data_IF_873944240415
#
_entry.id   IF_873944240415
#
_cell.length_a   1.000
_cell.length_b   1.000
_cell.length_c   1.000
_cell.angle_alpha   90.00
_cell.angle_beta   90.00
_cell.angle_gamma   90.00
#
_symmetry.space_group_name_H-M   'P 1'
#
loop_
_entity.id
_entity.type
_entity.pdbx_description
1 polymer ?
#
# COMPACT_ATOMS: atom_id res chain seq x y z
N UNK A 1 -14.13 -3.86 -24.04
CA UNK A 1 -12.99 -4.08 -22.72
C UNK A 1 -13.38 -5.15 -22.21
N UNK A 2 -11.55 -5.73 -22.55
CA UNK A 2 -10.76 -7.23 -22.27
C UNK A 2 -11.17 -7.21 -21.02
N UNK A 3 -11.98 -8.62 -19.89
CA UNK A 3 -12.30 -8.56 -18.70
C UNK A 3 -11.35 -9.62 -18.87
N UNK A 4 -9.91 -8.93 -18.10
CA UNK A 4 -9.06 -9.69 -18.48
C UNK A 4 -8.20 -10.05 -17.23
N UNK A 5 -8.71 -11.34 -16.16
CA UNK A 5 -8.71 -11.41 -15.21
C UNK A 5 -6.93 -11.65 -15.05
N UNK A 6 -6.32 -11.06 -14.14
CA UNK A 6 -4.97 -11.50 -13.28
C UNK A 6 -4.52 -13.03 -13.47
N UNK A 7 -3.27 -13.61 -14.04
CA UNK A 7 -3.28 -14.77 -14.47
C UNK A 7 -2.43 -15.26 -12.57
N UNK A 8 -3.52 -16.01 -12.04
CA UNK A 8 -3.10 -16.62 -10.83
C UNK A 8 -4.10 -18.40 -10.50
N UNK A 9 -2.78 -19.01 -9.81
CA UNK A 9 -3.47 -20.28 -9.55
C UNK A 9 -3.52 -20.23 -7.92
N UNK A 10 -4.61 -21.18 -7.53
CA UNK A 10 -5.02 -21.14 -6.17
C UNK A 10 -4.32 -22.59 -5.49
N UNK A 11 -3.34 -22.60 -5.10
CA UNK A 11 -2.82 -24.07 -4.92
C UNK A 11 -3.26 -24.22 -3.49
N UNK A 12 -3.14 -25.76 -3.34
CA UNK A 12 -3.55 -26.07 -1.83
C UNK A 12 -2.58 -25.31 -0.58
N UNK A 13 -1.93 -25.13 -0.59
CA UNK A 13 -0.77 -23.93 0.12
C UNK A 13 -1.33 -22.83 0.61
N UNK A 14 -2.31 -22.09 -0.62
CA UNK A 14 -2.81 -20.48 -0.32
C UNK A 14 -3.98 -21.18 0.48
N UNK A 15 -4.64 -22.55 0.22
CA UNK A 15 -6.05 -22.44 1.02
C UNK A 15 -5.12 -22.22 2.49
N UNK A 16 -4.88 -23.36 2.77
CA UNK A 16 -3.91 -23.55 4.28
C UNK A 16 -3.53 -22.67 5.22
N UNK A 17 -2.92 -21.79 4.12
CA UNK A 17 -2.31 -20.29 4.77
C UNK A 17 -3.79 -19.44 4.95
N UNK A 18 -4.63 -19.06 3.60
CA UNK A 18 -6.18 -18.25 4.13
C UNK A 18 -7.11 -19.32 5.12
N UNK A 19 -6.84 -20.15 5.31
CA UNK A 19 -7.68 -21.11 6.71
C UNK A 19 -6.66 -20.29 8.11
N UNK A 20 -5.25 -20.96 8.12
CA UNK A 20 -4.82 -20.17 9.27
C UNK A 20 -4.81 -18.90 9.63
N UNK A 21 -4.56 -18.02 8.51
CA UNK A 21 -4.38 -16.54 8.74
C UNK A 21 -6.25 -16.12 8.93
N UNK A 22 -6.88 -16.57 8.59
CA UNK A 22 -8.69 -16.46 8.80
C UNK A 22 -8.79 -16.76 10.69
N UNK A 23 -8.06 -17.91 10.78
CA UNK A 23 -8.35 -18.12 12.49
C UNK A 23 -7.41 -16.93 13.45
N UNK A 24 -6.35 -17.41 12.88
CA UNK A 24 -5.73 -15.96 13.40
C UNK A 24 -6.18 -14.58 13.49
N UNK A 25 -6.56 -13.66 12.60
CA UNK A 25 -8.25 -12.68 12.64
C UNK A 25 -9.04 -13.07 13.60
N UNK A 26 -9.40 -14.29 13.58
CA UNK A 26 -10.54 -14.48 14.29
C UNK A 26 -10.13 -14.29 15.59
N UNK A 27 -9.20 -14.85 16.42
CA UNK A 27 -8.75 -14.71 17.67
C UNK A 27 -8.32 -13.21 18.26
N UNK A 28 -7.56 -12.70 17.15
CA UNK A 28 -7.60 -11.08 17.50
C UNK A 28 -8.44 -10.81 17.44
N UNK A 29 -9.88 -10.53 16.56
CA UNK A 29 -10.55 -9.87 17.02
C UNK A 29 -11.65 -10.47 17.99
N UNK A 30 -11.71 -11.65 18.44
CA UNK A 30 -12.24 -11.69 19.90
C UNK A 30 -11.95 -11.08 20.79
N UNK A 31 -10.70 -10.82 21.35
CA UNK A 31 -9.93 -10.64 22.30
C UNK A 31 -10.35 -8.81 22.25
N UNK A 32 -10.40 -8.32 20.90
CA UNK A 32 -11.24 -6.61 21.33
C UNK A 32 -9.63 -6.41 21.69
N UNK A 33 -8.76 -6.58 21.93
CA UNK A 33 -7.41 -6.17 22.50
C UNK A 33 -7.12 -5.07 21.42
N UNK A 34 -6.90 -4.99 20.21
CA UNK A 34 -5.99 -4.04 18.94
C UNK A 34 -7.33 -2.59 18.99
N UNK A 35 -8.59 -3.42 18.72
CA UNK A 35 -9.37 -2.23 19.06
C UNK A 35 -10.02 -1.22 19.93
N UNK A 36 -9.35 -2.02 21.18
CA UNK A 36 -9.99 -1.23 22.78
C UNK A 36 -8.69 -0.51 22.77
N UNK A 37 -7.41 -0.83 22.72
CA UNK A 37 -6.06 0.48 22.75
C UNK A 37 -5.63 0.91 22.04
N UNK A 38 -6.10 2.37 22.19
CA UNK A 38 -5.44 3.36 21.38
C UNK A 38 -3.98 3.48 21.08
N UNK A 39 -3.52 3.55 22.54
CA UNK A 39 -1.67 3.24 21.91
C UNK A 39 -1.38 2.24 21.34
N UNK A 40 -1.79 1.01 21.63
CA UNK A 40 -1.12 -0.09 21.09
C UNK A 40 -1.35 0.47 19.05
N UNK A 41 -3.12 0.72 18.51
CA UNK A 41 -3.01 1.48 17.42
C UNK A 41 -1.81 2.30 16.88
N UNK A 42 -1.63 3.00 17.77
CA UNK A 42 -0.28 4.23 17.26
C UNK A 42 0.32 4.18 17.15
N UNK A 43 0.98 2.82 18.13
CA UNK A 43 2.62 2.13 18.20
C UNK A 43 2.39 1.45 16.75
N UNK A 44 1.15 1.09 16.40
CA UNK A 44 1.40 -0.10 15.14
C UNK A 44 1.40 0.82 14.10
N UNK A 45 0.33 1.72 14.10
CA UNK A 45 0.61 2.69 12.81
C UNK A 45 2.03 3.39 12.78
N UNK A 46 2.49 3.69 13.55
CA UNK A 46 4.27 3.42 13.45
C UNK A 46 5.22 2.84 13.24
N UNK A 47 5.19 1.92 13.49
CA UNK A 47 6.15 0.45 12.94
C UNK A 47 5.36 0.60 11.24
N UNK A 48 4.10 0.24 10.78
CA UNK A 48 3.72 0.30 9.47
C UNK A 48 4.24 1.57 8.77
N UNK A 49 4.56 2.63 9.37
CA UNK A 49 4.70 3.64 8.52
C UNK A 49 6.20 3.64 8.03
N UNK A 50 7.16 2.77 9.48
CA UNK A 50 8.91 2.89 9.23
C UNK A 50 8.56 2.25 8.69
N UNK A 51 8.20 0.89 8.32
CA UNK A 51 8.39 -0.54 7.84
C UNK A 51 8.01 0.12 5.98
N UNK A 52 7.36 0.37 5.85
CA UNK A 52 6.73 0.74 4.29
C UNK A 52 7.40 1.48 3.86
N UNK A 53 8.08 2.90 4.87
CA UNK A 53 9.06 3.62 4.04
C UNK A 53 10.45 3.74 4.14
N UNK A 54 11.22 2.64 4.97
CA UNK A 54 12.24 1.65 4.97
C UNK A 54 12.56 1.27 4.41
N UNK A 55 11.32 0.21 3.10
CA UNK A 55 11.52 -0.53 1.92
C UNK A 55 12.01 0.51 0.95
N UNK A 56 11.27 1.72 0.98
CA UNK A 56 12.15 2.56 -0.17
C UNK A 56 13.15 3.35 0.79
N UNK A 57 14.39 2.97 0.71
CA UNK A 57 15.42 3.55 1.90
C UNK A 57 15.39 4.86 2.34
N UNK A 58 13.81 5.16 3.37
CA UNK A 58 14.05 6.35 4.18
C UNK A 58 15.00 6.22 5.42
N UNK A 59 15.94 6.47 6.09
CA UNK A 59 17.13 6.23 6.73
C UNK A 59 16.54 6.80 8.34
N UNK A 60 15.58 7.14 8.71
CA UNK A 60 14.69 7.38 9.85
C UNK A 60 14.39 5.95 10.39
N UNK A 61 15.32 5.53 12.31
CA UNK A 61 14.84 5.22 12.75
C UNK A 61 13.59 5.47 13.43
N UNK A 62 13.06 3.94 13.82
CA UNK A 62 11.19 3.79 14.23
C UNK A 62 11.35 5.25 15.28
N UNK A 63 12.95 5.22 16.47
CA UNK A 63 12.69 6.49 17.48
C UNK A 63 12.34 7.83 16.81
N UNK A 64 13.18 8.24 15.70
CA UNK A 64 13.14 8.88 14.65
C UNK A 64 11.67 9.39 14.30
N UNK A 65 10.93 8.15 13.70
CA UNK A 65 9.55 8.65 13.04
C UNK A 65 8.77 8.64 14.02
N UNK A 66 9.25 8.34 14.99
CA UNK A 66 8.04 8.60 16.57
C UNK A 66 8.22 9.75 17.42
N UNK A 67 9.43 10.58 16.84
CA UNK A 67 9.32 11.80 17.12
C UNK A 67 9.34 13.05 16.05
N UNK A 68 9.31 12.38 15.10
CA UNK A 68 8.28 13.11 14.09
C UNK A 68 7.34 13.31 14.36
N UNK A 69 6.79 12.59 14.63
CA UNK A 69 5.05 12.57 14.53
C UNK A 69 4.56 13.29 15.90
N UNK A 70 5.11 12.58 16.94
CA UNK A 70 5.12 14.00 18.11
C UNK A 70 5.24 15.42 18.43
N UNK A 71 6.06 15.27 16.96
CA UNK A 71 6.25 17.27 16.59
C UNK A 71 7.49 17.30 17.51
N UNK A 72 8.29 16.56 17.17
CA UNK A 72 9.69 17.02 17.80
C UNK A 72 10.81 17.20 17.06
N UNK A 73 11.53 18.01 17.03
CA UNK A 73 12.81 18.53 16.22
C UNK A 73 13.47 17.21 16.14
N UNK A 74 13.93 16.81 14.71
CA UNK A 74 14.52 15.57 14.23
C UNK A 74 15.77 15.70 13.37
N UNK A 75 17.33 15.46 13.50
CA UNK A 75 18.19 16.15 12.50
C UNK A 75 18.39 14.73 11.71
N UNK A 76 17.39 15.12 10.64
CA UNK A 76 17.50 14.17 9.36
C UNK A 76 17.46 14.62 7.91
N UNK A 77 17.55 14.24 6.42
CA UNK A 77 16.80 14.75 5.78
C UNK A 77 15.86 15.18 5.44
N UNK A 78 15.57 16.54 5.13
CA UNK A 78 14.00 16.92 4.76
C UNK A 78 12.96 16.06 4.41
N UNK A 79 13.40 15.83 3.07
CA UNK A 79 12.45 14.34 2.41
C UNK A 79 12.65 13.50 2.89
N UNK A 80 12.77 12.94 3.77
CA UNK A 80 12.75 11.28 4.87
C UNK A 80 11.43 12.45 5.70
N UNK A 81 11.96 12.93 6.36
CA UNK A 81 10.75 13.89 7.91
C UNK A 81 9.71 14.10 6.68
N UNK A 82 9.87 14.42 5.67
CA UNK A 82 8.54 15.00 4.79
C UNK A 82 7.55 13.40 4.57
N UNK A 83 8.38 12.42 3.90
CA UNK A 83 7.97 10.86 3.32
C UNK A 83 6.70 10.53 5.14
N UNK A 84 7.52 10.67 6.26
CA UNK A 84 7.00 10.21 7.29
C UNK A 84 5.54 10.95 7.47
N UNK A 85 5.82 12.17 7.49
CA UNK A 85 4.35 13.25 7.75
C UNK A 85 3.18 12.56 6.55
N UNK A 86 3.42 12.51 5.02
CA UNK A 86 2.54 12.14 3.73
C UNK A 86 1.95 10.55 4.25
N UNK A 87 2.67 10.15 4.81
CA UNK A 87 2.06 8.72 4.97
C UNK A 87 1.63 8.47 6.09
N UNK A 88 1.74 9.23 7.63
CA UNK A 88 0.86 9.35 8.56
C UNK A 88 -0.51 10.18 8.19
N UNK A 89 -0.70 11.06 7.47
CA UNK A 89 -1.78 12.02 6.71
C UNK A 89 -2.45 10.70 6.30
N UNK A 90 -1.93 10.37 5.44
CA UNK A 90 -2.71 9.37 4.39
C UNK A 90 -3.06 7.72 5.15
N UNK A 91 -2.20 7.87 6.28
CA UNK A 91 -2.65 6.27 6.80
C UNK A 91 -3.93 6.83 7.67
N UNK A 92 -3.86 7.73 8.50
CA UNK A 92 -5.27 8.51 9.61
C UNK A 92 -6.81 8.36 8.89
N UNK A 93 -5.89 8.31 7.52
CA UNK A 93 -7.04 9.01 6.33
C UNK A 93 -7.95 7.45 5.78
N UNK A 94 -7.40 6.15 6.23
CA UNK A 94 -7.37 5.25 5.62
C UNK A 94 -8.99 4.71 5.56
N UNK A 95 -9.83 5.01 6.29
CA UNK A 95 -10.77 5.21 6.30
C UNK A 95 -12.40 5.32 5.38
N UNK A 96 -11.69 6.73 5.26
CA UNK A 96 -12.33 7.39 4.20
C UNK A 96 -11.79 7.18 3.14
N UNK A 97 -11.14 6.24 2.83
CA UNK A 97 -11.10 5.79 1.28
C UNK A 97 -11.56 4.75 0.61
N UNK A 98 -12.16 4.68 -0.28
CA UNK A 98 -13.24 3.84 -1.37
C UNK A 98 -11.58 2.94 -2.39
N UNK A 99 -11.61 1.96 -1.68
CA UNK A 99 -10.41 0.93 -2.50
C UNK A 99 -10.39 0.71 -3.87
N UNK A 100 -12.03 1.01 -4.33
CA UNK A 100 -12.41 0.76 -5.69
C UNK A 100 -12.27 1.90 -6.73
N UNK A 101 -12.04 2.71 -6.07
CA UNK A 101 -12.19 4.23 -6.40
C UNK A 101 -10.32 4.86 -7.74
N UNK A 102 -10.24 5.04 -8.78
CA UNK A 102 -9.15 5.42 -9.44
C UNK A 102 -9.12 7.00 -8.57
N UNK A 103 -10.02 7.44 -8.47
CA UNK A 103 -9.92 9.08 -7.92
C UNK A 103 -9.27 9.28 -6.32
N UNK A 104 -9.34 7.85 -5.18
CA UNK A 104 -9.27 7.70 -3.94
C UNK A 104 -7.95 7.39 -4.05
N UNK A 105 -7.61 6.33 -5.02
CA UNK A 105 -6.05 6.09 -5.44
C UNK A 105 -4.93 7.27 -5.87
N UNK A 106 -5.35 8.21 -7.04
CA UNK A 106 -4.69 9.40 -7.02
C UNK A 106 -5.08 10.50 -5.77
N UNK A 107 -5.90 10.66 -5.29
CA UNK A 107 -5.92 11.10 -3.99
C UNK A 107 -4.90 10.65 -2.54
N UNK A 108 -4.67 9.36 -2.64
CA UNK A 108 -4.06 8.91 -1.88
C UNK A 108 -2.80 9.22 -1.83
N UNK A 109 -2.08 9.06 -3.81
CA UNK A 109 -0.83 9.56 -4.06
C UNK A 109 -0.50 10.75 -4.12
N UNK A 110 -1.35 11.53 -4.36
CA UNK A 110 -0.95 12.80 -4.22
C UNK A 110 -0.75 13.45 -2.75
N UNK A 111 -1.33 12.77 -0.92
CA UNK A 111 -0.95 13.10 -0.37
C UNK A 111 0.09 12.42 0.04
N UNK A 112 0.28 11.11 0.04
CA UNK A 112 1.60 9.85 -0.15
C UNK A 112 2.96 11.15 -0.43
N UNK A 113 3.08 11.39 -2.00
CA UNK A 113 3.95 11.96 -2.45
C UNK A 113 4.66 13.73 -2.71
N UNK A 114 3.15 14.81 -2.01
CA UNK A 114 3.08 15.76 -1.79
C UNK A 114 4.64 16.62 -1.06
N UNK A 115 5.00 17.32 -1.94
CA UNK A 115 6.36 17.86 -2.34
C UNK A 115 7.55 17.09 -2.07
N UNK A 116 7.24 15.54 -3.05
CA UNK A 116 8.76 14.98 -3.53
C UNK A 116 8.83 14.59 -4.48
N UNK A 117 7.60 14.68 -4.99
CA UNK A 117 7.25 14.52 -6.59
C UNK A 117 6.52 15.34 -7.97
N UNK A 118 6.72 15.80 -8.91
CA UNK A 118 6.23 16.92 -9.47
C UNK A 118 5.04 16.46 -10.23
N UNK A 119 4.61 15.27 -10.43
CA UNK A 119 3.40 14.38 -11.19
C UNK A 119 2.66 13.65 -9.69
N UNK A 120 2.45 14.33 -8.44
CA UNK A 120 1.93 14.08 -7.47
C UNK A 120 0.48 13.72 -7.65
N UNK A 121 -0.49 12.88 -7.23
CA UNK A 121 -1.95 12.20 -7.69
C UNK A 121 -2.20 11.93 -8.87
N UNK A 122 -1.10 12.05 -10.39
CA UNK A 122 -1.34 11.97 -11.55
C UNK A 122 -0.17 10.21 -12.48
N UNK A 123 -1.25 9.64 -13.39
CA UNK A 123 -0.66 8.14 -13.72
C UNK A 123 0.85 9.28 -14.42
N UNK A 124 1.70 8.07 -14.52
CA UNK A 124 3.36 8.84 -15.29
C UNK A 124 2.76 8.81 -16.67
N UNK A 125 3.63 9.87 -17.11
CA UNK A 125 2.85 10.03 -18.82
C UNK A 125 4.56 9.59 -19.46
N UNK A 126 5.54 9.23 -18.72
CA UNK A 126 6.72 8.77 -19.12
C UNK A 126 7.15 7.32 -19.29
N UNK A 127 7.50 6.62 -20.47
CA UNK A 127 8.18 5.15 -19.92
C UNK A 127 8.67 4.91 -18.90
N UNK A 128 8.56 3.82 -17.66
CA UNK A 128 9.40 3.51 -16.96
C UNK A 128 9.92 1.99 -16.61
N UNK A 129 11.34 1.66 -16.50
CA UNK A 129 11.54 0.51 -16.43
C UNK A 129 12.22 -0.23 -15.11
N UNK A 130 11.93 -1.20 -14.57
CA UNK A 130 12.66 -1.90 -13.59
C UNK A 130 14.38 -2.17 -13.92
N UNK A 131 15.28 -1.51 -13.10
CA UNK A 131 16.34 -2.15 -13.33
C UNK A 131 17.24 -2.53 -12.03
N UNK A 132 18.04 -3.56 -12.35
CA UNK A 132 19.01 -3.74 -11.38
C UNK A 132 19.80 -2.83 -10.21
N UNK A 133 20.65 -3.47 -9.74
CA UNK A 133 21.63 -2.81 -8.77
C UNK A 133 22.63 -2.45 -10.05
N UNK A 134 23.14 -3.12 -11.24
CA UNK A 134 24.22 -3.33 -12.41
C UNK A 134 23.61 -2.19 -13.61
N UNK A 135 22.33 -1.96 -13.63
CA UNK A 135 21.11 -0.96 -15.05
C UNK A 135 20.74 -1.77 -15.96
N UNK A 136 21.05 -3.18 -15.76
CA UNK A 136 20.05 -3.95 -16.45
C UNK A 136 18.62 -3.70 -16.13
N UNK A 137 17.75 -3.53 -17.46
CA UNK A 137 16.64 -3.48 -17.03
C UNK A 137 15.73 -4.99 -17.27
N UNK A 138 15.22 -5.37 -15.85
CA UNK A 138 14.60 -6.72 -15.80
C UNK A 138 13.14 -6.52 -15.95
N UNK A 139 12.33 -5.26 -16.19
CA UNK A 139 10.80 -5.25 -16.51
C UNK A 139 10.54 -3.66 -17.41
N UNK A 140 10.01 -3.84 -18.34
CA UNK A 140 9.65 -3.04 -18.81
C UNK A 140 8.39 -2.33 -18.90
N UNK A 141 7.97 -1.21 -18.02
CA UNK A 141 6.82 -1.11 -17.29
C UNK A 141 6.04 -0.49 -18.24
N UNK A 142 4.59 -0.97 -17.99
CA UNK A 142 3.56 -0.84 -19.12
C UNK A 142 3.39 0.69 -19.73
N UNK A 143 3.37 0.46 -21.22
CA UNK A 143 3.16 1.68 -21.73
C UNK A 143 2.67 2.97 -20.91
N UNK A 144 2.74 4.45 -20.71
CA UNK A 144 1.93 5.24 -19.88
C UNK A 144 -0.24 5.69 -20.39
N UNK A 145 0.11 5.12 -22.02
CA UNK A 145 -1.04 5.20 -22.44
C UNK A 145 -2.40 4.15 -22.30
N UNK A 146 -1.90 2.94 -21.46
CA UNK A 146 -2.30 1.91 -21.09
C UNK A 146 -2.77 1.83 -19.47
N UNK A 147 -1.64 2.71 -19.18
CA UNK A 147 -2.22 2.75 -17.68
C UNK A 147 -3.58 3.11 -16.98
N UNK A 148 -3.86 4.02 -17.50
CA UNK A 148 -5.63 4.52 -16.89
C UNK A 148 -6.11 3.02 -16.92
N UNK A 149 -6.49 2.78 -17.97
CA UNK A 149 -7.35 1.93 -18.30
C UNK A 149 -7.17 0.28 -17.59
N UNK A 150 -5.81 -0.22 -17.01
CA UNK A 150 -5.43 -1.22 -16.76
C UNK A 150 -5.20 -1.52 -15.35
N UNK A 151 -5.28 -0.02 -14.53
CA UNK A 151 -5.68 0.03 -12.83
C UNK A 151 -7.02 0.00 -13.01
N UNK A 152 -8.05 0.80 -13.80
CA UNK A 152 -9.36 0.89 -13.81
C UNK A 152 -9.86 -0.63 -14.03
N UNK A 153 -9.25 -1.47 -14.54
CA UNK A 153 -9.63 -2.69 -15.22
C UNK A 153 -9.14 -3.69 -13.62
N UNK A 154 -8.27 -3.18 -13.20
CA UNK A 154 -7.73 -3.79 -11.85
C UNK A 154 -8.55 -3.47 -10.74
N UNK A 155 -9.13 -2.54 -10.45
CA UNK A 155 -10.24 -2.16 -9.65
C UNK A 155 -11.23 -2.77 -9.59
N UNK A 156 -11.93 -2.92 -10.85
CA UNK A 156 -12.96 -3.31 -11.28
C UNK A 156 -12.97 -5.04 -10.98
N UNK A 157 -12.08 -5.28 -11.22
CA UNK A 157 -11.51 -7.06 -11.02
C UNK A 157 -11.87 -7.19 -9.42
N UNK A 158 -10.86 -6.31 -8.74
CA UNK A 158 -10.67 -6.92 -7.37
C UNK A 158 -12.25 -6.41 -6.32
N UNK A 159 -13.04 -5.33 -6.80
CA UNK A 159 -14.26 -5.44 -6.87
C UNK A 159 -15.35 -6.30 -6.78
N UNK A 160 -15.21 -6.67 -7.98
CA UNK A 160 -16.32 -8.01 -8.61
C UNK A 160 -16.25 -8.88 -8.02
N UNK A 161 -14.69 -9.41 -7.60
CA UNK A 161 -14.16 -10.94 -8.16
C UNK A 161 -14.81 -11.55 -6.71
N UNK A 162 -15.21 -12.95 -6.86
CA UNK A 162 -15.59 -14.13 -6.14
C UNK A 162 -14.54 -14.81 -5.12
N UNK A 163 -13.17 -14.10 -5.66
CA UNK A 163 -11.67 -14.97 -4.69
C UNK A 163 -11.50 -14.47 -3.72
N UNK A 164 -11.62 -15.14 -2.55
CA UNK A 164 -10.97 -14.36 -1.22
C UNK A 164 -10.29 -13.71 -1.05
N UNK A 165 -10.65 -12.35 -0.33
CA UNK A 165 -10.05 -11.11 -0.21
C UNK A 165 -8.67 -11.12 0.32
N UNK A 166 -7.95 -12.49 1.24
CA UNK A 166 -6.55 -12.16 1.51
C UNK A 166 -5.81 -12.88 0.26
N UNK A 167 -6.57 -13.32 -0.92
CA UNK A 167 -6.04 -13.51 -1.80
C UNK A 167 -5.67 -12.55 -2.98
N UNK A 168 -6.86 -12.15 -3.29
CA UNK A 168 -7.01 -10.80 -4.24
C UNK A 168 -6.08 -9.72 -4.06
N UNK A 169 -6.10 -9.91 -2.59
CA UNK A 169 -5.32 -8.14 -2.39
C UNK A 169 -4.13 -8.43 -2.47
N UNK A 170 -3.14 -9.49 -2.21
CA UNK A 170 -2.00 -10.19 -2.44
C UNK A 170 -2.31 -9.80 -4.46
N UNK A 171 -2.91 -10.51 -5.24
CA UNK A 171 -2.48 -10.49 -6.54
C UNK A 171 -2.72 -8.71 -6.92
N UNK A 172 -3.74 -7.88 -6.42
CA UNK A 172 -4.27 -6.66 -6.86
C UNK A 172 -2.85 -5.86 -6.46
N UNK A 173 -2.31 -6.23 -5.27
CA UNK A 173 -0.71 -5.15 -5.19
C UNK A 173 0.35 -5.72 -6.07
N UNK A 174 0.43 -7.13 -6.40
CA UNK A 174 1.41 -7.54 -7.47
C UNK A 174 1.10 -6.93 -8.82
N UNK A 175 0.11 -7.06 -9.19
CA UNK A 175 -0.74 -6.33 -10.60
C UNK A 175 -0.20 -4.77 -10.28
N UNK A 176 -0.64 -4.16 -9.47
CA UNK A 176 -0.25 -2.59 -9.30
C UNK A 176 0.51 -2.42 -9.34
N UNK A 177 2.19 -3.09 -9.06
CA UNK A 177 3.47 -3.23 -8.85
C UNK A 177 4.11 -3.43 -10.38
N UNK A 178 3.29 -4.51 -11.36
CA UNK A 178 3.95 -4.54 -12.76
C UNK A 178 3.67 -3.44 -13.65
N UNK A 179 1.57 -3.03 -13.30
CA UNK A 179 1.58 -1.71 -14.07
C UNK A 179 2.45 -0.75 -13.70
N UNK A 180 3.09 -0.43 -12.52
CA UNK A 180 3.93 0.83 -11.99
C UNK A 180 2.84 1.79 -12.15
N UNK A 181 2.00 2.60 -11.84
CA UNK A 181 1.10 3.62 -12.48
C UNK A 181 1.88 4.94 -12.23
N UNK A 182 2.80 4.77 -11.28
CA UNK A 182 3.10 6.41 -11.13
C UNK A 182 4.56 6.33 -11.68
N UNK A 183 4.98 7.68 -11.52
CA UNK A 183 6.69 8.03 -11.91
C UNK A 183 7.50 7.50 -10.53
N UNK A 184 6.81 7.64 -9.05
CA UNK A 184 7.34 7.34 -8.09
C UNK A 184 6.51 6.84 -6.93
N UNK A 185 6.61 6.34 -5.49
CA UNK A 185 5.92 6.22 -4.83
C UNK A 185 4.78 5.05 -5.07
N UNK A 186 5.14 3.93 -5.91
CA UNK A 186 4.34 2.84 -6.01
C UNK A 186 4.33 2.16 -5.16
N UNK A 187 5.56 1.25 -4.83
CA UNK A 187 5.45 0.28 -3.44
C UNK A 187 4.69 1.02 -2.52
N UNK A 188 4.84 2.14 -1.70
CA UNK A 188 3.91 3.08 -1.04
C UNK A 188 2.53 2.89 -1.20
N UNK A 189 2.06 3.43 -2.01
CA UNK A 189 0.83 3.43 -2.79
C UNK A 189 0.67 1.81 -2.89
N UNK A 190 1.38 1.19 -2.91
CA UNK A 190 0.48 -0.68 -3.10
C UNK A 190 0.40 -1.26 -1.78
N UNK A 191 1.21 -0.89 -1.32
CA UNK A 191 1.01 -1.39 0.49
C UNK A 191 0.12 -1.07 1.18
N UNK A 192 0.06 0.43 1.18
CA UNK A 192 -1.44 1.33 1.32
C UNK A 192 -2.48 0.89 1.24
N UNK A 193 -2.86 0.33 -0.29
CA UNK A 193 -3.99 0.15 -0.79
C UNK A 193 -4.20 -1.33 -0.46
N UNK A 194 -3.09 -2.12 -0.56
CA UNK A 194 -3.02 -3.65 0.49
C UNK A 194 -3.63 -3.48 2.07
N UNK A 195 -3.14 -2.94 2.41
CA UNK A 195 -3.73 -2.60 3.92
C UNK A 195 -5.03 -2.07 3.48
N UNK A 196 -5.62 -0.84 2.94
CA UNK A 196 -6.73 -0.80 2.86
C UNK A 196 -7.97 -1.72 2.33
N UNK A 197 -7.67 -2.49 1.00
CA UNK A 197 -8.54 -3.97 1.12
C UNK A 197 -8.49 -4.62 1.74
N UNK A 198 -7.18 -4.95 2.67
CA UNK A 198 -7.69 -6.05 3.92
C UNK A 198 -8.36 -5.59 5.26
N UNK A 199 -8.53 -3.93 5.58
CA UNK A 199 -8.90 -3.30 6.14
C UNK A 199 -10.76 -3.16 5.99
N UNK A 200 -11.23 -3.18 4.76
CA UNK A 200 -12.48 -3.41 4.34
C UNK A 200 -13.23 -4.83 4.90
N UNK A 201 -12.42 -5.78 4.55
CA UNK A 201 -12.94 -6.80 5.02
C UNK A 201 -12.76 -7.37 6.63
N UNK A 202 -11.70 -6.78 7.13
CA UNK A 202 -11.48 -6.94 8.75
C UNK A 202 -10.72 -6.02 9.73
N UNK A 203 -11.62 -4.80 10.12
CA UNK A 203 -10.97 -3.61 10.38
C UNK A 203 -9.68 -3.56 10.90
N UNK A 204 -9.28 -4.57 12.01
CA UNK A 204 -7.72 -4.86 12.20
C UNK A 204 -6.50 -5.26 11.40
N UNK A 205 -7.08 -4.94 10.36
CA UNK A 205 -5.76 -4.76 9.45
C UNK A 205 -5.44 -3.40 9.19
N UNK A 206 -6.31 -2.75 9.49
CA UNK A 206 -5.51 -1.31 9.50
C UNK A 206 -4.67 -0.71 10.42
N UNK A 207 -4.14 -1.95 11.61
CA UNK A 207 -3.54 -1.38 12.64
C UNK A 207 -2.65 -2.55 12.84
N UNK A 208 -2.36 -3.71 11.70
CA UNK A 208 -1.15 -4.41 11.82
C UNK A 208 -0.53 -4.36 10.59
N UNK A 209 0.70 -4.16 11.22
CA UNK A 209 2.13 -4.04 10.36
C UNK A 209 2.67 -5.31 9.81
N UNK A 210 1.81 -5.06 8.66
CA UNK A 210 2.05 -6.45 7.23
C UNK A 210 2.80 -6.06 5.95
N UNK A 211 3.97 -5.05 6.56
CA UNK A 211 4.83 -4.65 5.30
C UNK A 211 6.22 -5.32 6.00
#
# INVERSE_FOLDING_TARGET
MINKKPPFEITNQIIDYVAEIAELVGRLTSTNQLSANPTLRRSNRIRTIHGSLAIEQNTLSLEQVTAVLNGKHVLAPPKDIAEVKNAYEIYERLDELNPYSVEDLLTAHRIMTRGLVDEAGMFRTRPVGIVDNEGHVLHFGTLPQYVPDLVMELLDWVEKSDVHILIRSCVFHYELELIHPFADGNGRIGRLWHTLLLSKWNPVFAWLPVE
#
